data_IF_925790267482
#
_entry.id   IF_925790267482
#
_cell.length_a   1.000
_cell.length_b   1.000
_cell.length_c   1.000
_cell.angle_alpha   90.00
_cell.angle_beta   90.00
_cell.angle_gamma   90.00
#
_symmetry.space_group_name_H-M   'P 1'
#
loop_
_entity.id
_entity.type
_entity.pdbx_description
1 polymer ?
#
# COMPACT_ATOMS: atom_id res chain seq x y z
N UNK A 1 0.54 -12.63 1.20
CA UNK A 1 0.09 -12.34 2.12
C UNK A 1 1.14 -11.41 2.66
N UNK A 2 1.04 -10.21 2.65
CA UNK A 2 1.77 -9.10 3.38
C UNK A 2 1.84 -8.71 4.46
N UNK A 3 2.90 -9.62 5.16
CA UNK A 3 2.93 -9.82 6.85
C UNK A 3 2.30 -8.48 7.86
N UNK A 4 2.42 -7.12 7.57
CA UNK A 4 2.37 -6.25 8.31
C UNK A 4 0.83 -5.84 8.37
N UNK A 5 0.33 -5.90 6.89
CA UNK A 5 -1.05 -5.20 6.48
C UNK A 5 -2.06 -6.72 7.43
N UNK A 6 -1.66 -7.52 7.55
CA UNK A 6 -2.68 -8.67 7.95
C UNK A 6 -1.99 -8.78 9.64
N UNK A 7 -1.27 -8.67 10.42
CA UNK A 7 -0.91 -8.58 11.51
C UNK A 7 -0.98 -7.52 12.54
N UNK A 8 -0.93 -6.45 11.60
CA UNK A 8 -1.18 -5.10 12.21
C UNK A 8 -2.76 -5.20 13.22
N UNK A 9 -3.71 -5.87 12.09
CA UNK A 9 -5.55 -5.81 12.67
C UNK A 9 -5.48 -7.01 13.69
N UNK A 10 -4.10 -7.73 14.53
CA UNK A 10 -4.19 -9.56 15.19
C UNK A 10 -4.69 -8.37 16.73
N UNK A 11 -5.54 -9.04 17.44
CA UNK A 11 -5.21 -8.73 18.73
C UNK A 11 -3.71 -8.09 19.70
N UNK A 12 -4.28 -6.88 20.34
CA UNK A 12 -3.00 -6.28 20.92
C UNK A 12 -2.31 -6.92 21.77
N UNK A 13 -2.50 -8.17 22.45
CA UNK A 13 -1.68 -9.15 22.75
C UNK A 13 -0.55 -9.55 21.90
N UNK A 14 -1.07 -9.97 20.45
CA UNK A 14 -0.67 -10.78 19.68
C UNK A 14 0.45 -10.06 18.91
N UNK A 15 -0.11 -9.06 18.47
CA UNK A 15 0.82 -7.44 17.52
C UNK A 15 1.49 -6.83 18.39
N UNK A 16 1.70 -6.81 19.87
CA UNK A 16 2.96 -6.20 20.99
C UNK A 16 3.67 -6.94 20.53
N UNK A 17 3.39 -8.45 21.00
CA UNK A 17 3.87 -9.83 21.32
C UNK A 17 5.16 -9.70 19.88
N UNK A 18 4.61 -9.83 19.14
CA UNK A 18 5.42 -9.70 17.88
C UNK A 18 6.21 -8.51 17.54
N UNK A 19 5.62 -7.60 17.82
CA UNK A 19 6.47 -6.30 18.00
C UNK A 19 7.90 -6.59 18.67
N UNK A 20 7.43 -7.08 20.04
CA UNK A 20 8.83 -7.34 20.35
C UNK A 20 9.43 -8.15 20.02
N UNK A 21 9.38 -9.57 19.56
CA UNK A 21 10.25 -10.50 19.17
C UNK A 21 11.36 -10.02 17.90
N UNK A 22 10.23 -9.17 16.98
CA UNK A 22 10.79 -8.64 16.03
C UNK A 22 12.07 -7.46 15.71
N UNK A 23 11.60 -6.16 16.86
CA UNK A 23 11.85 -5.16 17.14
C UNK A 23 12.70 -4.73 18.38
N UNK A 24 12.04 -5.40 19.70
CA UNK A 24 12.51 -5.55 21.07
C UNK A 24 14.11 -5.82 21.00
N UNK A 25 14.80 -4.94 22.42
CA UNK A 25 16.02 -5.13 22.53
C UNK A 25 16.35 -6.68 22.73
N UNK A 26 15.30 -7.37 23.54
CA UNK A 26 16.02 -9.05 23.64
C UNK A 26 15.05 -10.11 22.07
N UNK A 27 14.96 -8.95 20.93
CA UNK A 27 14.04 -9.75 20.18
C UNK A 27 15.22 -10.04 19.22
N UNK A 28 14.84 -9.91 17.76
CA UNK A 28 15.76 -10.09 16.58
C UNK A 28 16.99 -9.00 16.54
N UNK A 29 15.88 -7.86 17.41
CA UNK A 29 16.65 -6.72 17.35
C UNK A 29 16.47 -6.02 15.92
N UNK A 30 15.65 -5.92 14.43
CA UNK A 30 15.71 -5.45 13.39
C UNK A 30 15.80 -4.24 13.42
N UNK A 31 16.71 -3.69 12.48
CA UNK A 31 16.91 -2.06 12.74
C UNK A 31 16.46 -0.90 11.02
N UNK A 32 16.12 -2.08 9.98
CA UNK A 32 15.25 -1.58 9.32
C UNK A 32 14.45 -2.15 8.84
N UNK A 33 13.36 -0.75 8.20
CA UNK A 33 11.73 -1.08 8.08
C UNK A 33 11.31 -0.82 6.64
N UNK A 34 10.84 -1.61 5.87
CA UNK A 34 10.52 -1.59 4.65
C UNK A 34 8.81 -1.39 4.68
N UNK A 35 8.46 -0.27 4.02
CA UNK A 35 7.00 0.06 4.09
C UNK A 35 6.09 0.05 2.64
N UNK A 36 5.46 -0.62 2.38
CA UNK A 36 4.64 -0.89 0.40
C UNK A 36 3.68 -0.02 1.11
N UNK A 37 3.55 0.66 0.18
CA UNK A 37 2.44 1.73 -0.10
C UNK A 37 1.82 1.05 -1.06
N UNK A 38 0.66 0.26 -1.25
CA UNK A 38 0.12 -0.29 -1.80
C UNK A 38 -0.65 0.96 -2.44
N UNK A 39 -1.21 -0.16 -4.19
CA UNK A 39 -1.47 0.16 -5.40
C UNK A 39 -3.21 0.46 -5.26
N UNK A 40 -3.70 -0.38 -4.56
CA UNK A 40 -5.24 -0.87 -4.22
C UNK A 40 -6.05 -0.39 -5.44
N UNK A 41 -7.28 -1.52 -5.41
CA UNK A 41 -8.03 -1.89 -6.90
C UNK A 41 -8.85 -1.15 -6.47
N UNK A 42 -8.80 -0.96 -8.91
CA UNK A 42 -10.46 -0.15 -8.43
C UNK A 42 -11.66 -0.21 -7.74
N UNK A 43 -12.74 0.23 -7.95
CA UNK A 43 -13.87 0.26 -6.73
C UNK A 43 -14.80 -0.98 -7.33
N UNK A 44 -15.01 -1.04 -8.91
CA UNK A 44 -15.57 -1.97 -9.50
C UNK A 44 -14.80 -3.38 -9.95
N UNK A 45 -13.85 -3.13 -9.24
CA UNK A 45 -13.09 -4.66 -9.26
C UNK A 45 -13.22 -5.71 -8.18
N UNK A 46 -13.44 -7.01 -8.04
CA UNK A 46 -14.39 -7.59 -6.66
C UNK A 46 -13.23 -7.95 -6.13
N UNK A 47 -13.68 -8.02 -5.15
CA UNK A 47 -12.38 -7.99 -4.09
C UNK A 47 -11.61 -9.10 -3.40
N UNK A 48 -11.97 -10.35 -4.20
CA UNK A 48 -11.50 -11.63 -4.08
C UNK A 48 -10.70 -12.32 -5.12
N UNK A 49 -10.14 -11.17 -6.15
CA UNK A 49 -9.47 -12.14 -7.24
C UNK A 49 -8.07 -12.35 -6.67
N UNK A 50 -7.81 -11.63 -5.35
CA UNK A 50 -6.33 -11.36 -5.17
C UNK A 50 -6.20 -12.38 -3.34
N UNK A 51 -5.18 -13.26 -3.88
CA UNK A 51 -5.35 -14.13 -1.97
C UNK A 51 -5.67 -12.93 -1.13
N UNK A 52 -6.10 -13.36 0.22
CA UNK A 52 -6.10 -12.43 1.40
C UNK A 52 -5.13 -12.09 1.79
N UNK A 53 -4.78 -10.85 2.28
CA UNK A 53 -3.93 -10.06 2.39
C UNK A 53 -3.10 -9.44 1.48
N UNK A 54 -2.76 -9.74 -0.10
CA UNK A 54 -2.09 -9.41 -1.07
C UNK A 54 -2.75 -7.85 -1.49
N UNK A 55 -3.82 -7.85 -1.85
CA UNK A 55 -3.96 -6.33 -1.97
C UNK A 55 -3.38 -5.40 -0.73
N UNK A 56 -2.89 -4.21 -1.25
CA UNK A 56 -2.55 -3.37 0.18
C UNK A 56 -3.24 -2.09 -0.55
N UNK A 57 -3.48 -1.52 0.67
CA UNK A 57 -4.28 -0.51 0.63
C UNK A 57 -3.45 0.84 -0.07
N UNK A 58 -3.73 2.19 0.05
CA UNK A 58 -3.20 3.22 -0.57
C UNK A 58 -3.74 4.47 -0.14
N UNK A 59 -3.26 5.88 -0.36
CA UNK A 59 -3.84 7.16 0.57
C UNK A 59 -4.77 7.64 -0.40
N UNK A 60 -5.44 7.05 -1.48
CA UNK A 60 -6.18 7.94 -2.38
C UNK A 60 -7.67 7.80 -2.37
N UNK A 61 -8.68 8.16 -2.29
CA UNK A 61 -10.05 7.89 -2.17
C UNK A 61 -11.01 8.84 -3.98
N UNK A 62 -10.97 7.16 -4.23
CA UNK A 62 -11.60 7.33 -6.02
C UNK A 62 -12.99 7.99 -5.49
N UNK A 63 -13.46 9.09 -6.31
CA UNK A 63 -14.74 9.53 -6.21
C UNK A 63 -15.62 8.47 -6.06
N UNK A 64 -16.88 8.56 -5.78
CA UNK A 64 -18.14 7.80 -5.77
C UNK A 64 -18.33 7.62 -7.19
N UNK A 65 -18.70 6.07 -7.72
CA UNK A 65 -19.06 5.74 -8.99
C UNK A 65 -18.12 6.03 -10.01
N UNK A 66 -16.55 5.94 -9.90
CA UNK A 66 -15.40 5.98 -10.32
C UNK A 66 -15.38 4.63 -10.54
N UNK A 67 -15.28 3.83 -12.05
CA UNK A 67 -15.03 2.66 -12.19
C UNK A 67 -13.14 2.31 -12.81
N UNK A 68 -12.72 1.08 -13.13
CA UNK A 68 -11.65 0.78 -13.90
C UNK A 68 -10.96 1.30 -14.90
N UNK A 69 -12.05 2.31 -15.67
CA UNK A 69 -11.82 2.80 -17.05
C UNK A 69 -11.54 4.47 -16.56
N UNK A 70 -12.35 4.72 -15.38
CA UNK A 70 -12.16 6.59 -15.10
C UNK A 70 -11.01 6.70 -14.52
N UNK A 71 -9.38 6.98 -15.36
CA UNK A 71 -8.41 6.94 -14.81
C UNK A 71 -7.91 8.45 -14.79
N UNK A 72 -8.34 9.64 -15.27
CA UNK A 72 -8.01 10.93 -15.48
C UNK A 72 -8.72 11.91 -14.14
N UNK A 73 -9.31 10.92 -13.24
CA UNK A 73 -9.83 11.90 -11.95
C UNK A 73 -8.41 12.33 -11.12
N UNK A 74 -7.64 11.52 -10.99
CA UNK A 74 -6.77 12.25 -9.76
C UNK A 74 -6.11 13.25 -9.89
N UNK A 75 -6.19 14.30 -8.97
CA UNK A 75 -5.45 15.39 -8.45
C UNK A 75 -4.35 15.20 -7.47
N UNK A 76 -3.38 15.53 -7.15
CA UNK A 76 -2.46 14.90 -6.06
C UNK A 76 -2.88 16.22 -5.32
N UNK A 77 -2.99 17.66 -5.65
CA UNK A 77 -3.53 19.14 -5.21
C UNK A 77 -4.45 18.87 -4.56
N UNK A 78 -5.49 18.12 -4.61
CA UNK A 78 -6.80 18.45 -4.03
C UNK A 78 -6.49 17.45 -3.14
N UNK A 79 -6.84 17.72 -2.07
CA UNK A 79 -6.80 17.17 -0.77
C UNK A 79 -8.05 16.10 -0.63
N UNK A 80 -9.31 16.23 -0.97
CA UNK A 80 -10.26 15.34 -1.01
C UNK A 80 -9.79 13.99 -1.59
N UNK A 81 -8.84 14.16 -2.66
CA UNK A 81 -8.42 12.94 -3.01
C UNK A 81 -7.73 12.12 -2.41
N UNK A 82 -6.93 12.28 -1.06
CA UNK A 82 -6.38 11.76 -0.26
C UNK A 82 -6.88 10.78 0.57
N UNK A 83 -6.52 9.83 1.40
CA UNK A 83 -7.20 8.88 2.37
C UNK A 83 -6.18 9.17 3.28
N UNK A 84 -6.18 9.65 4.47
CA UNK A 84 -4.57 9.63 5.19
C UNK A 84 -5.44 8.87 6.45
N UNK A 85 -6.42 8.29 6.49
CA UNK A 85 -6.92 7.53 7.16
C UNK A 85 -6.39 5.63 6.70
N UNK A 86 -6.22 5.60 6.02
CA UNK A 86 -6.22 4.54 4.99
C UNK A 86 -4.54 3.52 5.64
N UNK A 87 -4.63 2.10 5.40
CA UNK A 87 -3.15 1.20 6.06
C UNK A 87 -3.24 1.27 6.88
N UNK A 88 -4.27 1.19 8.36
CA UNK A 88 -4.09 1.66 9.81
C UNK A 88 -3.33 0.35 10.02
N UNK A 89 -3.01 -0.41 9.67
CA UNK A 89 -2.73 -2.08 10.03
C UNK A 89 -1.26 -1.96 9.76
N UNK A 90 -0.52 -1.24 8.62
CA UNK A 90 0.97 -1.49 8.41
C UNK A 90 1.65 0.31 9.24
N UNK A 91 0.31 1.11 9.32
CA UNK A 91 0.86 2.57 10.26
C UNK A 91 0.56 2.05 11.68
N UNK A 92 0.06 1.00 12.00
CA UNK A 92 -0.10 0.60 13.52
C UNK A 92 1.36 0.15 13.59
N UNK A 93 2.01 -0.71 12.80
CA UNK A 93 3.60 -0.94 13.03
C UNK A 93 4.79 0.15 12.77
N UNK A 94 4.46 1.02 12.21
CA UNK A 94 5.13 2.22 11.96
C UNK A 94 5.38 3.06 13.17
N UNK A 95 4.08 3.01 14.13
CA UNK A 95 4.04 4.14 15.06
C UNK A 95 4.51 2.70 16.23
N UNK A 96 5.11 1.63 16.40
CA UNK A 96 5.13 0.86 17.36
C UNK A 96 6.71 0.77 17.06
N UNK A 97 7.46 0.91 16.21
CA UNK A 97 8.91 0.20 16.01
C UNK A 97 9.54 1.72 15.18
N UNK A 98 8.86 3.09 15.02
CA UNK A 98 9.54 4.59 14.66
C UNK A 98 10.51 4.91 15.21
N UNK A 99 10.68 4.18 16.59
CA UNK A 99 12.43 4.70 17.55
C UNK A 99 12.58 3.90 17.47
N UNK A 100 12.83 2.48 17.01
CA UNK A 100 13.45 1.35 16.69
C UNK A 100 14.13 0.87 15.94
N UNK A 101 14.08 1.50 14.91
CA UNK A 101 14.59 1.76 13.61
C UNK A 101 15.30 2.33 13.05
N UNK A 102 16.89 2.51 12.90
CA UNK A 102 17.29 3.45 12.08
C UNK A 102 17.45 3.75 10.50
N UNK A 103 16.67 2.51 9.58
CA UNK A 103 16.77 3.21 8.07
C UNK A 103 15.07 2.61 8.00
N UNK A 104 14.40 3.81 7.33
CA UNK A 104 12.93 3.24 6.52
C UNK A 104 13.40 3.56 4.82
N UNK A 105 12.72 2.67 4.28
CA UNK A 105 12.43 2.26 3.10
C UNK A 105 11.30 2.42 2.80
N UNK A 106 10.47 3.41 2.26
CA UNK A 106 8.95 3.77 1.65
C UNK A 106 9.17 2.35 0.02
N UNK A 107 8.17 1.71 -0.49
CA UNK A 107 8.57 0.70 -2.03
C UNK A 107 6.97 1.01 -2.39
N UNK A 108 7.23 0.49 -3.50
CA UNK A 108 5.77 0.12 -3.84
C UNK A 108 5.77 -0.90 -4.79
N UNK A 109 4.77 -1.75 -5.01
CA UNK A 109 4.92 -2.99 -6.25
C UNK A 109 4.46 -2.37 -7.58
N UNK A 110 3.27 -1.50 -7.53
CA UNK A 110 2.20 -1.32 -8.32
C UNK A 110 1.95 0.24 -8.19
N UNK A 111 2.57 0.81 -9.67
CA UNK A 111 1.01 2.58 -9.24
C UNK A 111 -0.34 2.44 -8.92
N UNK A 112 -0.86 3.05 -8.48
CA UNK A 112 -2.31 3.06 -8.08
C UNK A 112 -3.18 2.70 -9.36
N UNK A 113 -4.17 1.38 -9.63
CA UNK A 113 -4.99 1.27 -10.38
C UNK A 113 -5.31 2.47 -11.62
N UNK A 114 -5.26 3.44 -11.38
CA UNK A 114 -5.68 4.44 -12.47
C UNK A 114 -4.08 5.09 -12.73
N UNK A 115 -3.54 4.96 -12.61
CA UNK A 115 -2.25 5.07 -13.22
C UNK A 115 -1.47 3.99 -13.94
N UNK A 116 -2.26 2.79 -13.63
CA UNK A 116 -1.90 1.28 -14.77
C UNK A 116 -2.40 1.38 -16.34
N UNK A 117 -1.58 0.79 -17.02
CA UNK A 117 -2.44 0.67 -18.24
C UNK A 117 -3.68 -0.57 -18.34
N UNK A 118 -3.56 -1.23 -17.20
CA UNK A 118 -4.42 -2.01 -17.23
C UNK A 118 -5.84 -1.85 -16.48
N UNK A 119 -5.68 -0.90 -15.73
CA UNK A 119 -6.82 -0.84 -14.61
C UNK A 119 -6.48 -1.68 -13.16
N UNK A 120 -5.56 -2.31 -13.58
CA UNK A 120 -5.12 -3.49 -12.20
C UNK A 120 -3.77 -3.38 -11.40
N UNK A 121 -3.76 -3.46 -10.51
CA UNK A 121 -2.29 -3.26 -9.69
C UNK A 121 -1.85 -4.90 -9.55
N UNK A 122 -2.48 -6.02 -9.73
CA UNK A 122 -1.79 -7.07 -10.12
C UNK A 122 -1.11 -6.78 -11.68
N UNK A 123 -0.86 -5.84 -12.42
CA UNK A 123 -0.38 -6.12 -13.48
C UNK A 123 -1.52 -6.44 -14.57
N UNK A 124 -1.15 -6.45 -16.11
CA UNK A 124 -2.02 -7.00 -16.80
C UNK A 124 -1.37 -8.12 -17.41
N UNK A 125 -1.96 -8.77 -19.08
CA UNK A 125 -1.67 -9.92 -19.32
C UNK A 125 -0.21 -10.30 -19.92
N UNK A 126 0.14 -9.43 -20.03
CA UNK A 126 1.35 -9.41 -20.91
C UNK A 126 2.86 -9.61 -19.80
N UNK A 127 3.40 -10.20 -18.85
CA UNK A 127 4.47 -9.86 -18.39
C UNK A 127 5.85 -9.29 -18.70
N UNK A 128 6.12 -8.75 -20.22
CA UNK A 128 6.75 -7.99 -20.70
C UNK A 128 6.97 -6.99 -20.51
N UNK A 129 5.61 -6.30 -20.83
CA UNK A 129 4.80 -4.93 -20.82
C UNK A 129 4.68 -4.17 -19.54
N UNK A 130 5.57 -3.13 -19.06
CA UNK A 130 5.26 -2.25 -18.41
C UNK A 130 3.85 -1.51 -18.09
N UNK A 131 3.63 -1.86 -16.95
CA UNK A 131 1.93 -1.10 -16.32
C UNK A 131 1.23 -0.19 -16.04
N UNK A 132 2.77 0.87 -15.80
CA UNK A 132 2.99 2.09 -15.49
C UNK A 132 2.15 2.75 -16.62
N UNK A 133 1.55 3.51 -16.90
CA UNK A 133 0.95 4.66 -17.70
C UNK A 133 1.99 5.77 -17.98
N UNK A 134 2.66 5.76 -19.36
CA UNK A 134 3.59 6.67 -19.46
C UNK A 134 3.97 8.05 -19.76
N UNK A 135 2.48 8.25 -20.06
CA UNK A 135 2.04 9.77 -19.28
C UNK A 135 2.02 10.01 -17.50
N UNK A 136 1.89 9.19 -16.81
CA UNK A 136 1.76 9.14 -15.58
C UNK A 136 2.89 9.13 -14.41
N UNK A 137 4.65 8.98 -15.39
CA UNK A 137 5.55 8.25 -14.68
C UNK A 137 6.01 9.54 -14.13
N UNK A 138 5.77 10.95 -14.31
CA UNK A 138 6.12 12.34 -13.43
C UNK A 138 5.18 12.51 -12.31
N UNK A 139 3.88 12.05 -12.51
CA UNK A 139 2.48 11.99 -11.60
C UNK A 139 3.11 11.44 -10.04
N UNK A 140 3.95 9.66 -10.95
CA UNK A 140 3.85 8.50 -10.22
C UNK A 140 5.15 8.99 -8.88
N UNK A 141 6.13 9.63 -9.49
CA UNK A 141 7.11 10.07 -8.77
C UNK A 141 7.66 11.06 -8.41
N UNK A 142 6.40 12.12 -7.99
CA UNK A 142 5.90 13.28 -7.20
C UNK A 142 6.49 13.16 -5.81
N UNK A 143 7.53 13.69 -4.75
CA UNK A 143 7.53 13.58 -3.50
C UNK A 143 5.95 14.10 -2.94
#
# INVERSE_FOLDING_TARGET
MWFANITGGYPDEIRNHLAALLFGEDGLRLNIARYNIGGVNALDVRKDYMKVGATMEGFWRAPEGTTREDVDWWDPDNPEHWDWDADANQRWWIDRIKDRVDIWEAFSNSPPWFQTVSGYVSGGFDASADQIRADRVDDFARP
#
